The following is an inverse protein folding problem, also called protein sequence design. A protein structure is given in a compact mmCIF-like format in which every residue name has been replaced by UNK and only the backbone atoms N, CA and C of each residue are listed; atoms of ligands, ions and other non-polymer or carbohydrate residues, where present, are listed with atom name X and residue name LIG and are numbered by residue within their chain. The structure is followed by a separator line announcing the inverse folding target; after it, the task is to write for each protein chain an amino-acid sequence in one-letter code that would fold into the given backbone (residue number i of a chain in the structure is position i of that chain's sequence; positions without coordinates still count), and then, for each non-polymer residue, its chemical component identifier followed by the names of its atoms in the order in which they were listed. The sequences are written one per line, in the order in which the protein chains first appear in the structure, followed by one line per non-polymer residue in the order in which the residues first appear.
data_IF_539438135306
#
_entry.id   IF_539438135306
#
_cell.length_a   1.000
_cell.length_b   1.000
_cell.length_c   1.000
_cell.angle_alpha   90.00
_cell.angle_beta   90.00
_cell.angle_gamma   90.00
#
_symmetry.space_group_name_H-M   'P 1'
#
loop_
_entity.id
_entity.type
_entity.pdbx_description
1 polymer ?
#
# COMPACT_ATOMS: atom_id res chain seq x y z
N UNK A 1 -32.10 -6.78 -36.20
CA UNK A 1 -32.78 -8.69 -35.21
C UNK A 1 -32.18 -7.87 -34.34
N UNK A 2 -33.24 -7.84 -32.69
CA UNK A 2 -32.31 -7.39 -31.79
C UNK A 2 -32.23 -8.18 -30.84
N UNK A 3 -30.94 -9.04 -30.30
CA UNK A 3 -31.14 -9.91 -29.09
C UNK A 3 -30.44 -8.80 -27.90
N UNK A 4 -31.91 -9.05 -27.21
CA UNK A 4 -32.18 -9.17 -25.90
C UNK A 4 -31.27 -9.70 -25.09
N UNK A 5 -29.97 -8.91 -24.91
CA UNK A 5 -29.14 -9.51 -24.12
C UNK A 5 -29.38 -9.61 -22.71
N UNK A 6 -29.99 -10.50 -22.36
CA UNK A 6 -30.25 -10.99 -20.72
C UNK A 6 -29.38 -10.21 -19.46
N UNK A 7 -29.79 -9.54 -18.97
CA UNK A 7 -29.24 -8.98 -17.67
C UNK A 7 -28.90 -10.05 -16.74
N UNK A 8 -27.51 -10.46 -17.09
CA UNK A 8 -26.96 -11.20 -15.99
C UNK A 8 -26.31 -10.14 -14.60
N UNK A 9 -26.88 -10.69 -13.52
CA UNK A 9 -26.30 -10.54 -12.51
C UNK A 9 -24.90 -11.08 -12.39
N UNK A 10 -23.96 -10.02 -12.07
CA UNK A 10 -22.50 -11.19 -12.16
C UNK A 10 -22.02 -10.82 -10.31
N UNK A 11 -22.09 -12.15 -10.41
CA UNK A 11 -21.45 -12.29 -8.43
C UNK A 11 -20.07 -12.41 -8.65
N UNK A 12 -19.52 -12.05 -7.70
CA UNK A 12 -17.83 -12.25 -7.07
C UNK A 12 -17.53 -13.90 -7.46
N UNK A 13 -16.20 -14.14 -8.22
CA UNK A 13 -16.16 -14.98 -8.70
C UNK A 13 -16.86 -16.00 -10.22
N UNK A 14 -17.22 -15.24 -10.76
CA UNK A 14 -17.79 -15.22 -11.50
C UNK A 14 -17.04 -15.36 -12.96
N UNK A 15 -16.59 -16.44 -14.35
CA UNK A 15 -15.80 -15.97 -15.33
C UNK A 15 -16.39 -14.95 -16.19
N UNK A 16 -15.46 -13.69 -16.63
CA UNK A 16 -15.95 -13.56 -17.59
C UNK A 16 -15.06 -13.12 -18.89
N UNK A 17 -15.35 -12.87 -19.57
CA UNK A 17 -14.92 -12.39 -21.17
C UNK A 17 -15.29 -11.22 -21.40
N UNK A 18 -14.30 -10.33 -22.34
CA UNK A 18 -15.04 -9.01 -22.97
C UNK A 18 -14.43 -9.70 -24.11
N UNK A 19 -15.94 -9.29 -25.06
CA UNK A 19 -15.88 -9.58 -26.60
C UNK A 19 -14.78 -8.72 -27.65
N UNK A 20 -15.25 -7.40 -26.67
CA UNK A 20 -14.33 -6.45 -27.65
C UNK A 20 -13.21 -6.11 -27.83
N UNK A 21 -12.52 -6.75 -26.34
CA UNK A 21 -11.23 -7.18 -26.18
C UNK A 21 -10.86 -8.49 -26.03
N UNK A 22 -10.55 -9.42 -26.56
CA UNK A 22 -10.55 -10.92 -26.83
C UNK A 22 -8.82 -11.07 -26.18
N UNK A 23 -8.25 -9.86 -26.30
CA UNK A 23 -6.56 -9.72 -25.96
C UNK A 23 -6.52 -9.79 -24.50
N UNK A 24 -7.70 -9.55 -23.98
CA UNK A 24 -7.32 -9.16 -21.95
C UNK A 24 -7.50 -11.02 -21.62
N UNK A 25 -8.14 -12.05 -22.42
CA UNK A 25 -8.48 -13.41 -21.78
C UNK A 25 -9.35 -13.42 -20.89
N UNK A 26 -9.48 -14.22 -20.30
CA UNK A 26 -10.31 -14.59 -19.13
C UNK A 26 -10.59 -13.89 -18.44
N UNK A 27 -11.50 -13.55 -17.27
CA UNK A 27 -11.12 -12.59 -16.34
C UNK A 27 -11.84 -12.94 -14.83
N UNK A 28 -11.59 -13.12 -13.94
CA UNK A 28 -12.15 -13.55 -12.76
C UNK A 28 -13.37 -12.33 -12.19
N UNK A 29 -14.12 -12.17 -11.64
CA UNK A 29 -15.08 -10.82 -11.01
C UNK A 29 -14.27 -10.98 -9.84
N UNK A 30 -13.68 -10.37 -8.60
CA UNK A 30 -13.02 -9.71 -7.60
C UNK A 30 -14.36 -9.02 -7.00
N UNK A 31 -14.97 -8.26 -7.66
CA UNK A 31 -15.93 -6.99 -7.09
C UNK A 31 -16.76 -6.94 -7.69
N UNK A 32 -18.33 -7.35 -7.67
CA UNK A 32 -19.49 -6.64 -8.12
C UNK A 32 -20.56 -6.07 -7.26
N UNK A 33 -20.11 -4.36 -7.40
CA UNK A 33 -21.61 -3.39 -7.16
C UNK A 33 -22.37 -3.54 -7.78
N UNK A 34 -23.93 -3.26 -6.89
CA UNK A 34 -24.82 -2.80 -7.94
C UNK A 34 -25.05 -1.45 -8.07
N UNK A 35 -25.28 -0.87 -8.95
CA UNK A 35 -25.09 0.85 -9.42
C UNK A 35 -26.49 0.75 -10.45
N UNK A 36 -27.18 2.15 -10.08
CA UNK A 36 -27.99 2.74 -11.16
C UNK A 36 -27.13 3.39 -11.91
N UNK A 37 -27.42 3.53 -13.13
CA UNK A 37 -26.91 4.23 -14.04
C UNK A 37 -27.96 4.67 -14.99
N UNK A 38 -28.09 5.99 -15.23
CA UNK A 38 -28.94 6.42 -16.27
C UNK A 38 -30.91 5.41 -16.05
N UNK A 39 -30.88 5.71 -14.82
CA UNK A 39 -32.60 4.96 -14.66
C UNK A 39 -32.34 3.24 -14.99
N UNK A 40 -31.15 2.68 -15.32
CA UNK A 40 -31.17 1.21 -15.81
C UNK A 40 -30.50 0.66 -14.57
N UNK A 41 -30.57 -0.37 -14.44
CA UNK A 41 -29.78 -1.31 -13.23
C UNK A 41 -28.08 -1.83 -14.10
N UNK A 42 -27.30 -1.31 -13.39
CA UNK A 42 -26.42 -1.81 -14.00
C UNK A 42 -25.41 -2.17 -12.49
N UNK A 43 -24.06 -2.96 -13.19
CA UNK A 43 -23.19 -2.91 -11.79
C UNK A 43 -21.71 -2.84 -12.45
N UNK A 44 -21.01 -1.75 -11.07
CA UNK A 44 -19.87 -2.03 -11.28
C UNK A 44 -18.88 -2.78 -10.76
N UNK A 45 -18.15 -3.40 -11.85
CA UNK A 45 -17.38 -4.70 -11.64
C UNK A 45 -16.13 -4.13 -11.70
N UNK A 46 -15.50 -5.41 -11.22
CA UNK A 46 -13.50 -5.09 -10.49
C UNK A 46 -13.59 -5.86 -11.22
N UNK A 47 -12.95 -6.63 -12.43
CA UNK A 47 -12.54 -8.29 -12.64
C UNK A 47 -11.02 -7.97 -13.39
N UNK A 48 -10.43 -8.75 -12.92
CA UNK A 48 -9.12 -9.80 -12.82
C UNK A 48 -9.25 -10.08 -14.33
N UNK A 49 -8.20 -9.10 -15.34
CA UNK A 49 -8.19 -10.48 -16.39
C UNK A 49 -6.78 -10.84 -16.17
N UNK A 50 -6.54 -12.24 -17.05
CA UNK A 50 -5.18 -13.13 -16.60
C UNK A 50 -3.80 -12.29 -17.83
N UNK A 51 -4.58 -11.27 -18.52
CA UNK A 51 -3.25 -10.72 -19.60
C UNK A 51 -3.32 -9.56 -19.52
N UNK A 52 -3.95 -8.74 -18.83
CA UNK A 52 -4.41 -6.86 -18.36
C UNK A 52 -4.22 -6.77 -17.06
N UNK A 53 -4.42 -7.88 -16.23
CA UNK A 53 -4.82 -7.75 -14.63
C UNK A 53 -6.21 -6.98 -14.53
N UNK A 54 -5.75 -6.25 -13.44
CA UNK A 54 -7.38 -5.41 -12.41
C UNK A 54 -7.64 -4.28 -13.57
N UNK A 55 -9.12 -4.88 -13.87
CA UNK A 55 -10.03 -3.41 -14.84
C UNK A 55 -11.58 -3.75 -13.89
N UNK A 56 -11.46 -2.09 -13.81
CA UNK A 56 -12.93 -1.86 -13.45
C UNK A 56 -13.73 -1.77 -14.40
N UNK A 57 -14.99 -2.06 -14.68
CA UNK A 57 -15.66 -2.11 -15.58
C UNK A 57 -17.33 -2.23 -15.58
N UNK A 58 -18.19 -1.27 -15.62
CA UNK A 58 -19.36 -0.83 -15.80
C UNK A 58 -19.90 -1.51 -16.87
N UNK A 59 -21.50 -2.48 -16.00
CA UNK A 59 -22.26 -3.35 -17.22
C UNK A 59 -23.17 -2.50 -17.83
N UNK A 60 -23.30 -1.25 -17.49
CA UNK A 60 -24.20 -0.33 -18.43
C UNK A 60 -23.70 0.16 -19.76
N UNK A 61 -22.11 -0.42 -19.84
CA UNK A 61 -21.33 0.20 -20.82
C UNK A 61 -20.44 -1.16 -21.70
N UNK A 62 -20.18 -1.92 -20.80
CA UNK A 62 -19.57 -3.29 -21.20
C UNK A 62 -20.26 -4.29 -21.75
N UNK A 63 -20.53 -4.98 -22.58
CA UNK A 63 -21.24 -6.27 -22.96
C UNK A 63 -20.24 -6.78 -22.37
N UNK A 64 -20.51 -7.88 -21.64
CA UNK A 64 -19.66 -9.10 -20.88
C UNK A 64 -20.68 -10.54 -21.17
N UNK A 65 -19.82 -11.48 -21.17
CA UNK A 65 -20.23 -12.89 -21.79
C UNK A 65 -19.93 -13.57 -20.75
N UNK A 66 -20.56 -14.05 -20.21
CA UNK A 66 -20.30 -15.32 -18.87
C UNK A 66 -19.99 -16.91 -19.67
N UNK A 67 -19.25 -17.15 -19.20
CA UNK A 67 -18.55 -18.97 -19.54
C UNK A 67 -18.92 -19.45 -18.58
N UNK A 68 -19.99 -20.61 -18.48
CA UNK A 68 -20.60 -21.80 -17.52
C UNK A 68 -19.87 -22.42 -18.01
N UNK A 69 -19.03 -22.50 -17.29
CA UNK A 69 -18.08 -23.81 -16.56
C UNK A 69 -18.23 -24.61 -15.59
N UNK A 70 -19.35 -25.51 -15.37
CA UNK A 70 -19.84 -26.40 -14.42
C UNK A 70 -18.87 -27.56 -14.11
N UNK A 71 -18.14 -27.42 -13.21
CA UNK A 71 -17.53 -29.11 -12.54
C UNK A 71 -17.85 -29.14 -11.25
N UNK A 72 -17.88 -30.51 -10.91
CA UNK A 72 -18.80 -30.69 -9.69
C UNK A 72 -17.99 -30.73 -8.21
N UNK A 73 -19.07 -30.67 -7.10
CA UNK A 73 -18.20 -30.69 -6.04
C UNK A 73 -17.99 -32.19 -6.07
N UNK A 74 -17.01 -32.62 -6.07
CA UNK A 74 -16.37 -33.87 -5.25
C UNK A 74 -15.79 -33.64 -3.57
N UNK A 75 -16.96 -34.03 -2.87
CA UNK A 75 -16.15 -34.22 -1.52
C UNK A 75 -15.11 -35.53 -1.05
N UNK A 76 -13.72 -35.27 -1.01
CA UNK A 76 -13.23 -36.87 -0.29
C UNK A 76 -12.07 -35.88 0.70
N UNK A 77 -12.57 -36.36 2.02
CA UNK A 77 -11.89 -36.36 3.16
C UNK A 77 -10.98 -37.73 2.74
N UNK A 78 -9.64 -37.76 3.26
CA UNK A 78 -8.84 -38.74 3.93
C UNK A 78 -7.66 -37.90 3.75
N UNK A 79 -7.02 -38.23 4.79
CA UNK A 79 -5.86 -37.87 5.68
C UNK A 79 -4.54 -38.69 4.83
N UNK A 80 -3.51 -37.80 4.36
CA UNK A 80 -2.13 -38.22 4.69
C UNK A 80 -0.97 -37.24 4.02
N UNK A 81 -0.02 -37.01 5.51
CA UNK A 81 1.23 -36.21 5.20
C UNK A 81 2.32 -37.14 4.26
N UNK A 82 3.02 -37.03 3.44
CA UNK A 82 4.18 -37.16 3.63
C UNK A 82 5.47 -35.79 3.46
N UNK A 83 6.31 -35.66 4.11
CA UNK A 83 7.14 -34.48 3.57
C UNK A 83 8.11 -35.10 2.65
N UNK A 84 8.80 -34.42 1.43
CA UNK A 84 9.72 -33.94 1.12
C UNK A 84 10.21 -32.99 0.99
N UNK A 85 10.96 -32.33 1.84
CA UNK A 85 11.46 -31.34 2.17
C UNK A 85 12.81 -31.62 0.59
N UNK A 86 13.13 -30.29 -0.30
CA UNK A 86 13.93 -30.42 -1.05
C UNK A 86 14.04 -29.89 -2.02
N UNK A 87 14.02 -28.34 -2.64
CA UNK A 87 14.63 -27.95 -3.78
C UNK A 87 14.38 -26.74 -3.19
N UNK A 88 15.13 -25.89 -3.26
CA UNK A 88 16.22 -24.47 -3.64
C UNK A 88 15.01 -23.18 -4.26
N UNK A 89 15.02 -21.91 -4.29
CA UNK A 89 15.37 -21.13 -4.39
C UNK A 89 16.06 -20.16 -3.90
N UNK A 90 16.49 -19.54 -4.58
CA UNK A 90 18.25 -18.44 -4.39
C UNK A 90 17.49 -17.52 -4.21
N UNK A 91 17.97 -16.46 -2.89
CA UNK A 91 18.24 -15.46 -2.70
C UNK A 91 17.36 -14.04 -3.77
N UNK A 92 16.65 -13.18 -3.23
CA UNK A 92 17.01 -12.14 -3.33
C UNK A 92 15.72 -11.59 -2.34
N UNK A 93 16.10 -10.67 -1.11
CA UNK A 93 15.44 -9.62 -0.18
C UNK A 93 16.38 -9.01 0.47
N UNK A 94 16.82 -8.28 -0.02
CA UNK A 94 17.55 -7.00 0.58
C UNK A 94 16.26 -6.16 0.44
N UNK A 95 15.40 -6.04 1.62
CA UNK A 95 14.51 -4.81 2.19
C UNK A 95 13.54 -5.61 2.93
N UNK A 96 13.31 -5.78 3.88
CA UNK A 96 12.20 -5.83 4.97
C UNK A 96 10.98 -6.67 4.25
N UNK A 97 11.34 -7.93 4.76
CA UNK A 97 10.39 -8.68 4.94
C UNK A 97 9.35 -8.97 5.75
N UNK A 98 8.31 -8.34 4.81
CA UNK A 98 7.04 -8.07 5.06
C UNK A 98 6.19 -9.41 4.00
N UNK A 99 5.79 -10.54 4.57
CA UNK A 99 5.60 -11.65 3.98
C UNK A 99 4.40 -10.68 3.26
N UNK A 100 3.76 -11.30 2.10
CA UNK A 100 2.13 -10.89 1.51
C UNK A 100 1.29 -11.22 2.43
N UNK A 101 1.32 -12.35 3.36
CA UNK A 101 0.52 -12.67 4.41
C UNK A 101 0.39 -11.87 5.55
N UNK A 102 1.31 -10.52 5.82
CA UNK A 102 0.93 -9.41 6.46
C UNK A 102 0.31 -8.76 5.94
N UNK A 103 -0.29 -8.93 4.56
CA UNK A 103 -0.51 -8.05 3.82
C UNK A 103 -2.59 -8.01 4.31
N UNK A 104 -2.63 -9.84 4.77
CA UNK A 104 -3.88 -10.18 4.88
C UNK A 104 -4.74 -10.11 5.82
N UNK A 105 -3.87 -9.72 7.08
CA UNK A 105 -4.06 -10.19 8.39
C UNK A 105 -5.21 -8.57 8.83
N UNK A 106 -6.66 -8.53 8.67
CA UNK A 106 -7.76 -7.08 8.59
C UNK A 106 -6.89 -6.38 10.21
N UNK A 107 -6.17 -6.99 11.10
CA UNK A 107 -5.77 -6.68 12.37
C UNK A 107 -4.50 -5.54 12.17
N UNK A 108 -3.77 -5.75 10.64
CA UNK A 108 -2.47 -5.22 10.80
C UNK A 108 -2.61 -3.87 9.23
N UNK A 109 -4.01 -4.27 8.77
CA UNK A 109 -4.25 -2.93 7.79
C UNK A 109 -4.20 -1.65 8.79
N UNK A 110 -4.84 -0.84 9.57
CA UNK A 110 -4.65 -0.19 10.52
C UNK A 110 -3.96 0.49 11.26
N UNK A 111 -3.06 -0.69 11.51
CA UNK A 111 -1.44 -0.86 12.03
C UNK A 111 -0.66 0.13 11.31
N UNK A 112 -0.73 0.09 10.17
CA UNK A 112 0.30 0.13 8.89
C UNK A 112 0.52 1.70 8.74
N UNK A 113 -1.15 1.92 8.46
CA UNK A 113 -0.97 3.43 8.44
C UNK A 113 -0.59 4.20 9.15
N UNK A 114 -0.44 4.06 10.89
CA UNK A 114 0.08 4.90 11.82
C UNK A 114 1.85 5.14 11.40
N UNK A 115 2.22 4.27 11.18
CA UNK A 115 3.95 4.67 11.12
C UNK A 115 4.32 4.38 9.29
N UNK A 116 3.61 4.40 8.65
CA UNK A 116 4.03 4.40 6.79
C UNK A 116 4.82 5.88 6.88
N UNK A 117 5.84 5.91 5.93
CA UNK A 117 6.03 7.46 5.85
C UNK A 117 5.46 8.05 4.35
N UNK A 118 5.25 9.31 4.91
CA UNK A 118 4.49 9.84 3.95
C UNK A 118 5.08 10.01 2.72
N UNK A 119 4.61 10.45 1.58
CA UNK A 119 4.32 9.84 0.24
C UNK A 119 5.44 11.09 -0.16
N UNK A 120 5.28 12.67 0.64
CA UNK A 120 6.63 13.59 0.00
C UNK A 120 8.14 13.11 0.24
N UNK A 121 8.20 12.34 1.29
CA UNK A 121 9.80 11.09 1.71
C UNK A 121 9.92 10.09 0.91
N UNK A 122 8.67 9.77 0.06
CA UNK A 122 8.97 8.46 -0.43
C UNK A 122 8.90 8.36 -1.86
N UNK A 123 8.45 9.39 -2.28
CA UNK A 123 8.02 9.15 -3.69
C UNK A 123 9.35 9.24 -4.53
N UNK A 124 9.62 8.67 -5.71
CA UNK A 124 10.97 8.24 -6.33
C UNK A 124 10.80 9.59 -7.21
N UNK A 125 9.87 10.20 -8.01
CA UNK A 125 9.76 11.00 -8.53
C UNK A 125 10.09 12.59 -7.55
N UNK A 126 9.92 12.59 -6.44
CA UNK A 126 10.67 13.75 -5.78
C UNK A 126 12.28 13.43 -5.92
N UNK A 127 12.73 15.24 -5.98
CA UNK A 127 14.16 15.08 -5.93
C UNK A 127 14.57 14.28 -4.55
N UNK A 128 15.58 14.21 -4.51
CA UNK A 128 16.53 13.55 -3.21
C UNK A 128 16.50 14.19 -1.51
N UNK A 129 16.70 15.84 -2.98
CA UNK A 129 16.82 16.76 -1.58
C UNK A 129 15.70 17.20 -0.85
N UNK A 130 14.64 16.84 -1.53
CA UNK A 130 13.21 17.38 -1.38
C UNK A 130 12.81 16.09 -0.39
N UNK A 131 13.15 15.22 -0.81
CA UNK A 131 12.48 13.96 0.11
C UNK A 131 13.11 14.04 1.73
N UNK A 132 14.65 14.46 1.63
CA UNK A 132 15.50 14.66 2.73
C UNK A 132 14.63 15.90 3.81
N UNK A 133 14.65 17.25 3.15
CA UNK A 133 13.26 18.25 3.79
C UNK A 133 12.30 17.72 4.20
N UNK A 134 11.65 17.08 3.33
CA UNK A 134 10.29 16.67 3.87
C UNK A 134 10.42 15.53 5.49
N UNK A 135 11.44 14.72 5.41
CA UNK A 135 11.58 13.69 6.22
C UNK A 135 12.31 14.79 7.67
N UNK A 136 13.18 15.50 7.04
CA UNK A 136 13.66 16.64 8.23
C UNK A 136 12.67 17.31 9.01
N UNK A 137 11.85 17.75 8.24
CA UNK A 137 10.35 18.45 8.98
C UNK A 137 9.69 17.55 9.58
N UNK A 138 9.43 16.45 9.82
CA UNK A 138 9.33 15.43 10.90
C UNK A 138 9.65 15.55 12.42
N UNK A 139 11.09 15.66 12.43
CA UNK A 139 11.33 15.84 13.44
C UNK A 139 11.52 17.06 14.18
N UNK A 140 10.31 17.66 13.85
CA UNK A 140 9.59 18.70 14.85
C UNK A 140 8.28 18.09 16.13
N UNK A 141 7.74 16.72 15.61
CA UNK A 141 7.43 15.47 16.83
C UNK A 141 8.45 15.51 17.61
N UNK A 142 9.20 15.43 17.37
CA UNK A 142 10.58 14.53 18.34
C UNK A 142 10.26 13.30 18.65
N UNK A 143 11.18 12.83 19.14
CA UNK A 143 11.54 11.21 19.42
C UNK A 143 10.88 10.81 20.56
N UNK A 144 10.00 11.08 21.54
CA UNK A 144 9.58 10.72 22.59
C UNK A 144 8.07 10.48 22.61
N UNK A 145 7.54 9.49 22.78
CA UNK A 145 5.86 9.23 22.36
C UNK A 145 5.09 9.94 23.82
N UNK A 146 6.05 10.19 24.78
CA UNK A 146 5.35 10.60 26.25
C UNK A 146 4.80 11.87 26.14
N UNK A 147 5.32 12.54 25.11
CA UNK A 147 4.93 13.88 25.20
C UNK A 147 3.73 13.84 24.17
N UNK A 148 2.22 14.04 24.93
CA UNK A 148 0.93 13.74 24.68
C UNK A 148 0.78 14.26 23.14
N UNK A 149 1.17 15.83 23.58
CA UNK A 149 0.81 17.16 22.57
C UNK A 149 1.86 16.85 21.14
N UNK A 150 3.10 16.45 21.30
CA UNK A 150 3.50 15.81 19.85
C UNK A 150 2.81 14.96 18.92
N UNK A 151 2.87 13.83 20.32
CA UNK A 151 2.26 12.64 19.30
C UNK A 151 1.28 12.74 19.23
N UNK A 152 -0.09 13.55 19.61
CA UNK A 152 -1.52 14.04 18.98
C UNK A 152 -0.73 14.76 18.01
N UNK A 153 -0.15 15.73 17.47
CA UNK A 153 0.31 16.79 16.37
C UNK A 153 0.58 15.47 15.69
N UNK A 154 1.13 14.57 15.71
CA UNK A 154 1.68 13.83 14.47
C UNK A 154 0.41 12.81 14.46
N UNK A 155 -0.40 12.27 14.98
CA UNK A 155 -1.14 11.60 14.56
C UNK A 155 -2.25 12.35 14.07
N UNK A 156 -2.85 13.51 13.86
CA UNK A 156 -3.57 14.40 13.27
C UNK A 156 -3.01 14.24 11.81
N UNK A 157 -1.18 14.64 11.44
CA UNK A 157 -0.92 14.74 10.33
C UNK A 157 -0.53 13.72 9.54
N UNK A 158 -0.12 12.53 10.11
CA UNK A 158 -0.23 11.41 9.95
C UNK A 158 -1.79 10.81 8.99
N UNK A 159 -2.74 10.89 10.11
CA UNK A 159 -4.23 10.26 9.72
C UNK A 159 -4.98 11.27 8.99
N UNK A 160 -4.16 12.30 9.11
CA UNK A 160 -5.81 13.83 8.54
C UNK A 160 -6.44 13.66 9.34
N UNK A 161 -6.80 13.09 10.46
CA UNK A 161 -8.56 13.04 11.47
C UNK A 161 -8.04 14.35 12.13
N UNK A 162 -9.05 15.10 12.61
CA UNK A 162 -9.22 16.25 13.62
C UNK A 162 -9.03 15.77 14.86
N UNK A 163 -9.80 14.91 15.41
CA UNK A 163 -9.34 14.40 16.57
C UNK A 163 -8.77 12.53 16.06
N UNK A 164 -7.25 12.05 16.43
CA UNK A 164 -7.00 10.66 16.53
C UNK A 164 -7.57 9.53 17.34
N UNK A 165 -7.94 10.16 18.61
CA UNK A 165 -8.48 8.94 19.80
C UNK A 165 -9.52 8.68 19.24
N UNK A 166 -10.47 9.32 18.38
CA UNK A 166 -12.06 8.50 18.14
C UNK A 166 -11.69 7.62 17.04
N UNK A 167 -10.36 7.28 16.83
CA UNK A 167 -10.17 5.84 15.82
C UNK A 167 -9.04 5.21 16.71
N UNK A 168 -8.26 5.54 16.87
CA UNK A 168 -7.10 5.07 17.67
C UNK A 168 -6.65 5.36 19.14
N UNK A 169 -6.49 4.11 20.39
CA UNK A 169 -6.29 4.46 21.41
C UNK A 169 -4.92 4.89 21.92
N UNK A 170 -4.62 5.51 22.76
CA UNK A 170 -3.12 6.18 23.07
C UNK A 170 -2.31 5.29 22.74
N UNK A 171 -2.17 4.15 23.06
CA UNK A 171 -1.09 2.94 22.88
C UNK A 171 -1.00 2.46 21.96
N UNK A 172 -2.29 2.38 20.55
CA UNK A 172 -1.38 2.14 19.38
C UNK A 172 -0.98 3.71 18.85
N UNK A 173 -1.21 4.65 19.33
CA UNK A 173 -0.60 5.78 18.60
C UNK A 173 0.73 5.97 18.85
N UNK A 174 0.92 5.75 20.54
CA UNK A 174 2.89 5.24 21.15
C UNK A 174 3.12 4.64 20.21
N UNK A 175 2.91 3.12 19.86
CA UNK A 175 3.20 2.31 19.51
C UNK A 175 3.97 2.54 18.15
N UNK A 176 2.83 2.96 17.06
CA UNK A 176 2.84 3.66 15.84
C UNK A 176 3.47 4.87 15.89
N UNK A 177 4.09 5.25 16.66
CA UNK A 177 4.93 6.70 16.81
C UNK A 177 6.55 6.15 16.56
N UNK A 178 6.44 5.29 17.51
CA UNK A 178 7.55 4.33 18.19
C UNK A 178 8.45 3.75 16.73
N UNK A 179 7.49 3.34 16.05
CA UNK A 179 7.78 2.64 14.78
C UNK A 179 8.39 3.57 13.52
N UNK A 180 7.61 4.53 13.89
CA UNK A 180 7.23 5.76 12.64
C UNK A 180 9.20 6.80 12.71
N UNK A 181 8.96 6.78 13.63
CA UNK A 181 10.61 7.53 14.49
C UNK A 181 11.67 6.50 14.05
N UNK A 182 11.94 5.23 14.24
CA UNK A 182 12.53 4.23 13.97
C UNK A 182 12.37 4.05 12.44
N UNK A 183 11.69 4.07 11.65
CA UNK A 183 11.33 4.33 10.29
C UNK A 183 11.47 5.00 9.50
N UNK A 184 11.48 6.90 9.96
CA UNK A 184 11.88 7.68 9.54
C UNK A 184 13.25 7.78 9.66
N UNK A 185 14.29 7.22 10.61
CA UNK A 185 15.84 7.60 10.92
C UNK A 185 16.21 6.59 9.98
N UNK A 186 15.93 5.30 9.96
CA UNK A 186 16.07 4.47 8.57
C UNK A 186 16.29 5.36 7.22
N UNK A 187 15.42 5.54 7.17
CA UNK A 187 15.39 6.50 5.71
C UNK A 187 15.86 7.45 5.60
N UNK A 188 15.91 7.95 6.50
CA UNK A 188 17.25 9.31 6.24
C UNK A 188 18.63 8.60 6.51
N UNK A 189 18.86 7.69 6.90
CA UNK A 189 20.11 7.24 6.40
C UNK A 189 20.24 6.69 5.04
N UNK A 190 19.55 6.06 5.03
CA UNK A 190 19.06 5.46 3.02
C UNK A 190 19.48 6.94 2.39
N UNK A 191 18.54 7.57 2.43
CA UNK A 191 18.78 8.77 1.60
C UNK A 191 19.82 9.45 1.65
N UNK A 192 20.52 10.00 3.08
CA UNK A 192 21.92 10.57 2.98
C UNK A 192 23.28 9.75 2.58
N UNK A 193 22.86 8.14 2.36
CA UNK A 193 23.78 7.11 1.99
C UNK A 193 23.74 7.24 0.49
N UNK A 194 22.74 7.47 0.01
CA UNK A 194 22.51 7.45 -1.08
C UNK A 194 22.45 9.04 -2.39
N UNK A 195 22.27 10.05 -1.68
CA UNK A 195 23.19 11.36 -1.94
C UNK A 195 24.29 11.31 -2.16
N UNK A 196 25.32 10.88 -0.83
CA UNK A 196 26.55 10.89 -0.67
C UNK A 196 27.23 9.87 -2.10
N UNK A 197 26.51 9.13 -2.68
CA UNK A 197 26.97 7.81 -3.84
C UNK A 197 26.67 8.78 -5.18
N UNK A 198 25.40 9.60 -4.86
CA UNK A 198 25.24 10.19 -6.27
C UNK A 198 26.34 11.93 -6.46
N UNK A 199 27.37 11.93 -5.72
CA UNK A 199 28.28 13.40 -5.49
C UNK A 199 27.39 14.26 -4.81
N UNK A 200 26.06 14.22 -4.52
CA UNK A 200 25.11 15.22 -3.90
C UNK A 200 25.57 16.12 -2.71
N UNK A 201 27.11 15.80 -2.09
CA UNK A 201 27.39 16.37 -1.15
C UNK A 201 27.06 17.87 -0.27
N UNK A 202 27.82 18.78 -1.29
CA UNK A 202 27.30 20.08 -1.36
C UNK A 202 25.52 20.38 -0.89
N UNK A 203 24.62 19.86 -1.79
CA UNK A 203 23.25 19.56 -1.41
C UNK A 203 23.04 19.73 0.26
N UNK A 204 23.48 18.46 0.93
CA UNK A 204 23.47 18.10 1.99
C UNK A 204 24.10 19.20 3.30
N UNK A 205 25.02 19.48 2.62
CA UNK A 205 25.51 20.86 3.55
C UNK A 205 24.64 21.86 3.34
N UNK A 206 24.28 22.37 1.89
CA UNK A 206 23.50 23.43 2.11
C UNK A 206 22.09 22.89 3.32
N UNK A 207 21.67 21.68 2.94
CA UNK A 207 20.35 21.63 3.69
C UNK A 207 20.92 21.72 5.43
N UNK A 208 21.75 21.17 5.51
CA UNK A 208 22.28 21.02 7.26
C UNK A 208 22.22 22.42 7.67
N UNK A 209 23.17 23.38 7.01
CA UNK A 209 22.70 24.75 7.53
C UNK A 209 21.17 25.51 7.71
N UNK A 210 20.46 24.75 6.74
CA UNK A 210 19.06 25.65 6.93
C UNK A 210 18.27 25.27 8.09
N UNK A 211 18.71 24.07 8.83
CA UNK A 211 17.94 23.08 9.40
C UNK A 211 17.48 24.22 10.68
N UNK A 212 16.57 24.12 11.00
CA UNK A 212 15.99 25.36 12.48
C UNK A 212 16.31 23.99 13.33
N UNK A 213 15.30 22.65 13.37
CA UNK A 213 15.79 21.84 13.83
C UNK A 213 16.74 21.21 14.66
N UNK A 214 17.24 20.99 15.95
CA UNK A 214 18.00 21.31 16.77
C UNK A 214 18.67 19.19 16.65
N UNK A 215 16.95 18.66 16.77
CA UNK A 215 17.40 17.05 16.51
C UNK A 215 17.09 16.19 15.13
N UNK A 216 16.88 17.15 14.19
CA UNK A 216 17.03 17.07 12.73
C UNK A 216 18.49 17.09 12.46
N UNK A 217 19.15 18.12 13.11
CA UNK A 217 20.31 18.55 12.63
C UNK A 217 21.47 17.66 13.58
N UNK A 218 21.45 16.94 14.20
CA UNK A 218 22.09 15.75 15.22
C UNK A 218 22.01 14.77 14.74
N UNK A 219 20.55 14.25 14.45
CA UNK A 219 20.38 13.31 13.11
C UNK A 219 21.43 12.95 11.67
N UNK A 220 20.99 14.63 10.91
CA UNK A 220 22.08 14.42 9.57
C UNK A 220 23.34 14.42 10.05
N UNK A 221 24.08 14.83 10.87
CA UNK A 221 25.10 15.06 11.31
C UNK A 221 26.25 13.75 11.76
N UNK A 222 25.11 12.43 12.44
CA UNK A 222 25.21 11.21 12.52
C UNK A 222 25.06 10.26 11.46
N UNK A 223 24.35 10.73 10.46
CA UNK A 223 23.96 10.36 8.90
C UNK A 223 24.92 10.34 8.06
N UNK A 224 25.54 11.32 8.06
CA UNK A 224 26.81 11.98 7.09
C UNK A 224 28.07 11.29 7.25
N UNK A 225 28.22 11.23 9.01
CA UNK A 225 29.32 10.55 9.23
C UNK A 225 29.15 8.90 9.28
N UNK A 226 28.27 8.30 9.05
CA UNK A 226 27.99 6.75 8.77
C UNK A 226 28.33 6.58 7.37
#
# INVERSE_FOLDING_TARGET
MVHATKLHRFKRGDLVSHPLRPEWGPGVVITAASIVHEDQPAQRLVVDFSNHGRVTLNTGVAQLIAREGTMPMTMTTTSSVPAKSTTIIAQNTNGNGRGWLDTLDPSNVGSNELYRLGDAMTDPFVSPSRRLQATLDTFRFGNDPRHARNLLDWAVAQTGLKDPMTKYTRHELEQGFRRFVRDRDNHLFDLVRSMKRQGGQDALFQIKNSITEPLAKTSLERAIRA
#
